data_IF_248632196434
#
_entry.id   IF_248632196434
#
_cell.length_a   1.000
_cell.length_b   1.000
_cell.length_c   1.000
_cell.angle_alpha   90.00
_cell.angle_beta   90.00
_cell.angle_gamma   90.00
#
_symmetry.space_group_name_H-M   'P 1'
#
loop_
_entity.id
_entity.type
_entity.pdbx_description
1 polymer ?
#
# COMPACT_ATOMS: atom_id res chain seq x y z
N UNK A 1 11.08 2.96 45.41
CA UNK A 1 10.57 1.43 45.16
C UNK A 1 9.08 1.38 45.52
N UNK A 2 8.54 1.65 44.44
CA UNK A 2 6.68 1.61 44.58
C UNK A 2 6.34 0.93 43.22
N UNK A 3 5.57 -0.33 43.33
CA UNK A 3 5.43 -1.12 42.39
C UNK A 3 4.17 -0.42 41.75
N UNK A 4 4.11 -0.33 40.69
CA UNK A 4 2.49 -0.34 39.82
C UNK A 4 1.98 -1.37 38.51
N UNK A 5 0.51 -1.68 39.77
CA UNK A 5 0.14 -3.01 39.04
C UNK A 5 -1.01 -2.84 38.13
N UNK A 6 -0.49 -3.28 36.79
CA UNK A 6 -1.49 -3.08 35.83
C UNK A 6 -2.58 -4.50 35.53
N UNK A 7 -4.13 -4.12 35.82
CA UNK A 7 -4.89 -5.52 35.89
C UNK A 7 -5.50 -5.18 34.80
N UNK A 8 -5.24 -6.65 33.85
CA UNK A 8 -5.80 -6.61 32.78
C UNK A 8 -7.25 -7.19 32.96
N UNK A 9 -8.13 -6.59 32.21
CA UNK A 9 -9.60 -6.86 32.24
C UNK A 9 -10.10 -7.68 30.77
N UNK A 10 -10.28 -8.91 30.64
CA UNK A 10 -10.80 -9.53 29.51
C UNK A 10 -11.84 -9.78 29.91
N UNK A 11 -12.96 -9.74 28.98
CA UNK A 11 -14.33 -10.07 28.66
C UNK A 11 -14.75 -11.02 27.85
N UNK A 12 -15.09 -12.18 28.18
CA UNK A 12 -15.55 -13.16 27.19
C UNK A 12 -17.07 -12.95 27.27
N UNK A 13 -17.77 -13.45 26.48
CA UNK A 13 -19.09 -13.85 26.09
C UNK A 13 -19.81 -14.42 24.77
N UNK A 14 -19.57 -15.33 24.48
CA UNK A 14 -20.05 -17.07 24.62
C UNK A 14 -21.23 -16.89 23.17
N UNK A 15 -21.24 -18.52 22.48
CA UNK A 15 -21.82 -18.73 21.48
C UNK A 15 -23.18 -19.09 21.33
N UNK A 16 -23.64 -18.81 20.83
CA UNK A 16 -24.94 -19.14 20.09
C UNK A 16 -25.03 -20.31 18.86
N UNK A 17 -25.93 -21.69 19.40
CA UNK A 17 -25.48 -22.97 18.00
C UNK A 17 -26.82 -22.77 18.12
N UNK A 18 -27.47 -23.02 16.26
CA UNK A 18 -29.09 -23.59 15.82
C UNK A 18 -28.75 -24.22 15.00
N UNK A 19 -29.42 -25.46 15.00
CA UNK A 19 -29.21 -26.70 13.93
C UNK A 19 -30.58 -26.29 12.71
N UNK A 20 -30.48 -26.92 11.76
CA UNK A 20 -31.43 -27.70 10.79
C UNK A 20 -30.95 -28.64 9.69
N UNK A 21 -31.31 -29.80 10.05
CA UNK A 21 -31.84 -30.57 8.87
C UNK A 21 -31.22 -30.73 7.37
N UNK A 22 -30.97 -31.69 7.18
CA UNK A 22 -30.65 -32.44 5.50
C UNK A 22 -32.04 -33.36 5.56
N UNK A 23 -32.29 -33.54 4.12
CA UNK A 23 -32.60 -34.82 3.70
C UNK A 23 -31.76 -35.69 2.60
N UNK A 24 -31.66 -36.80 2.97
CA UNK A 24 -31.08 -37.92 1.80
C UNK A 24 -31.67 -37.66 0.75
N UNK A 25 -30.57 -38.82 0.03
CA UNK A 25 -31.07 -39.75 -0.95
C UNK A 25 -30.42 -40.37 -2.19
N UNK A 26 -29.97 -41.31 -2.18
CA UNK A 26 -29.24 -41.81 -3.43
C UNK A 26 -28.16 -41.85 -4.63
N UNK A 27 -27.84 -42.80 -5.48
CA UNK A 27 -27.47 -44.13 -5.11
C UNK A 27 -26.12 -44.07 -5.69
N UNK A 28 -24.94 -44.59 -5.47
CA UNK A 28 -23.87 -45.47 -5.87
C UNK A 28 -24.41 -46.39 -7.53
N UNK A 29 -23.62 -46.68 -8.10
CA UNK A 29 -23.06 -47.85 -8.17
C UNK A 29 -21.84 -48.29 -8.54
N UNK A 30 -21.20 -49.69 -8.39
CA UNK A 30 -19.70 -49.95 -7.92
C UNK A 30 -19.27 -50.14 -9.34
N UNK A 31 -17.87 -50.20 -9.92
CA UNK A 31 -17.20 -50.69 -11.08
C UNK A 31 -15.94 -51.48 -10.49
N UNK A 32 -15.46 -52.38 -10.80
CA UNK A 32 -14.61 -53.36 -10.11
C UNK A 32 -13.35 -53.38 -10.86
N UNK A 33 -12.20 -54.22 -10.24
CA UNK A 33 -11.04 -54.10 -10.22
C UNK A 33 -10.30 -54.34 -11.69
N UNK A 34 -9.02 -53.67 -11.54
CA UNK A 34 -7.91 -54.54 -12.29
C UNK A 34 -6.58 -54.16 -11.25
N UNK A 35 -5.91 -54.44 -10.55
CA UNK A 35 -4.44 -54.84 -10.22
C UNK A 35 -3.61 -54.89 -11.74
N UNK A 36 -2.47 -54.35 -11.51
CA UNK A 36 -1.40 -54.51 -12.09
C UNK A 36 0.23 -53.69 -11.70
N UNK A 37 0.64 -54.67 -10.70
CA UNK A 37 2.19 -54.78 -10.40
C UNK A 37 3.04 -54.94 -11.43
N UNK A 38 3.89 -54.05 -11.28
CA UNK A 38 5.35 -54.27 -11.86
C UNK A 38 6.15 -53.65 -11.15
N UNK A 39 7.01 -53.71 -10.21
CA UNK A 39 8.66 -53.89 -10.06
C UNK A 39 9.49 -52.59 -10.30
N UNK A 40 9.76 -52.35 -9.04
CA UNK A 40 11.14 -51.49 -9.00
C UNK A 40 12.11 -52.08 -9.47
N UNK A 41 12.73 -51.40 -10.48
CA UNK A 41 14.59 -51.33 -10.17
C UNK A 41 15.23 -50.19 -11.21
N UNK A 42 16.60 -49.85 -10.27
CA UNK A 42 16.98 -48.41 -10.42
C UNK A 42 17.73 -48.62 -11.39
N UNK A 43 18.41 -47.20 -11.60
CA UNK A 43 19.44 -46.53 -12.19
C UNK A 43 19.86 -46.37 -13.21
N UNK A 44 20.53 -45.13 -13.35
CA UNK A 44 21.41 -44.94 -15.03
C UNK A 44 20.61 -44.83 -16.38
N UNK A 45 20.78 -42.83 -16.38
CA UNK A 45 20.40 -42.29 -17.33
C UNK A 45 20.73 -40.72 -16.90
N UNK A 46 21.80 -40.39 -16.68
CA UNK A 46 22.00 -38.85 -16.70
C UNK A 46 22.41 -38.44 -18.37
N UNK A 47 22.19 -37.61 -18.59
CA UNK A 47 22.78 -37.19 -19.95
C UNK A 47 21.59 -35.83 -20.59
N UNK A 48 21.38 -34.76 -20.26
CA UNK A 48 21.36 -33.71 -21.02
C UNK A 48 19.89 -33.62 -21.55
N UNK A 49 19.40 -32.19 -20.62
CA UNK A 49 18.10 -31.74 -21.63
C UNK A 49 18.55 -29.81 -20.98
N UNK A 50 18.92 -29.37 -22.02
CA UNK A 50 18.80 -28.53 -22.06
C UNK A 50 17.48 -27.30 -22.14
N UNK A 51 17.04 -26.76 -20.68
CA UNK A 51 16.83 -25.34 -21.01
C UNK A 51 16.64 -25.09 -20.10
N UNK A 52 16.80 -23.52 -19.49
CA UNK A 52 16.38 -22.81 -18.18
C UNK A 52 14.70 -22.92 -18.32
N UNK A 53 14.38 -23.48 -17.20
CA UNK A 53 13.23 -23.08 -16.61
C UNK A 53 13.28 -22.47 -15.50
N UNK A 54 13.91 -21.74 -15.50
CA UNK A 54 13.76 -20.09 -14.32
C UNK A 54 12.70 -19.51 -15.11
N UNK A 55 11.29 -20.34 -15.39
CA UNK A 55 9.89 -19.08 -15.52
C UNK A 55 9.87 -19.15 -14.48
N UNK A 56 10.21 -17.45 -14.27
CA UNK A 56 9.13 -16.80 -13.38
C UNK A 56 7.92 -17.02 -13.81
N UNK A 57 6.85 -18.01 -12.85
CA UNK A 57 5.67 -17.51 -13.15
C UNK A 57 5.39 -16.22 -13.01
N UNK A 58 5.28 -15.56 -14.49
CA UNK A 58 5.00 -13.70 -14.28
C UNK A 58 3.95 -14.12 -13.84
N UNK A 59 3.21 -13.87 -12.65
CA UNK A 59 2.06 -13.61 -12.25
C UNK A 59 1.39 -12.92 -13.25
N UNK A 60 0.24 -13.49 -13.97
CA UNK A 60 -0.50 -12.38 -14.83
C UNK A 60 -1.07 -11.88 -13.89
N UNK A 61 -0.31 -10.58 -13.24
CA UNK A 61 -0.88 -9.94 -12.90
C UNK A 61 -2.35 -8.83 -13.99
N UNK A 62 -3.43 -9.76 -13.92
CA UNK A 62 -4.33 -9.01 -14.67
C UNK A 62 -4.75 -7.63 -14.23
N UNK A 63 -4.32 -6.39 -14.55
CA UNK A 63 -4.66 -5.24 -14.04
C UNK A 63 -5.91 -5.19 -14.31
N UNK A 64 -6.60 -3.99 -13.61
CA UNK A 64 -7.61 -3.40 -13.28
C UNK A 64 -7.83 -2.75 -15.05
N UNK A 65 -8.77 -3.62 -15.87
CA UNK A 65 -9.00 -2.93 -17.31
C UNK A 65 -9.17 -1.24 -17.48
N UNK A 66 -9.49 -0.60 -15.90
CA UNK A 66 -9.39 1.02 -16.07
C UNK A 66 -7.82 1.61 -16.03
N UNK A 67 -7.12 0.85 -15.69
CA UNK A 67 -5.41 0.85 -16.01
C UNK A 67 -5.49 1.36 -17.13
N UNK A 68 -4.30 2.21 -17.49
CA UNK A 68 -3.71 2.43 -18.72
C UNK A 68 -3.02 3.93 -18.56
N UNK A 69 -1.90 4.07 -19.78
CA UNK A 69 -1.30 5.46 -19.42
C UNK A 69 -1.74 7.04 -19.39
N UNK A 70 -2.84 6.62 -19.90
CA UNK A 70 -3.14 8.17 -19.53
C UNK A 70 -4.08 7.91 -18.73
N UNK A 71 -4.63 7.16 -17.41
CA UNK A 71 -5.30 7.17 -16.50
C UNK A 71 -4.47 7.47 -15.25
N UNK A 72 -2.80 6.89 -15.43
CA UNK A 72 -1.75 6.78 -14.57
C UNK A 72 -1.35 8.40 -14.94
N UNK A 73 -1.07 9.06 -15.92
CA UNK A 73 -0.38 10.37 -16.60
C UNK A 73 -1.89 11.28 -15.65
N UNK A 74 -2.99 11.45 -16.11
CA UNK A 74 -3.73 12.21 -15.46
C UNK A 74 -3.81 11.68 -13.50
N UNK A 75 -3.66 10.97 -13.29
CA UNK A 75 -3.94 10.75 -11.68
C UNK A 75 -2.44 11.61 -10.89
N UNK A 76 -1.21 11.06 -11.57
CA UNK A 76 -0.12 11.80 -10.95
C UNK A 76 -0.38 13.23 -11.31
N UNK A 77 -1.23 13.94 -12.34
CA UNK A 77 -0.96 14.83 -12.91
C UNK A 77 -1.43 15.74 -11.96
N UNK A 78 -3.16 15.22 -11.36
CA UNK A 78 -3.90 15.74 -9.99
C UNK A 78 -2.90 15.20 -9.03
N UNK A 79 -2.56 14.89 -8.38
CA UNK A 79 -1.63 14.82 -7.47
C UNK A 79 -0.81 15.49 -7.42
N UNK A 80 0.09 15.46 -7.99
CA UNK A 80 1.05 16.77 -8.17
C UNK A 80 0.93 18.12 -8.22
N UNK A 81 -0.33 18.74 -8.57
CA UNK A 81 -0.54 19.83 -8.91
C UNK A 81 -1.97 20.61 -7.98
N UNK A 82 -3.25 20.02 -7.87
CA UNK A 82 -4.44 20.36 -7.05
C UNK A 82 -4.29 19.38 -5.93
N UNK A 83 -3.36 18.16 -5.59
CA UNK A 83 -3.26 17.24 -4.09
C UNK A 83 -2.55 18.38 -3.15
N UNK A 84 -1.25 18.50 -4.02
CA UNK A 84 -0.24 18.83 -3.06
C UNK A 84 -0.51 20.23 -2.64
N UNK A 85 -1.22 20.62 -3.61
CA UNK A 85 -1.77 22.63 -3.57
C UNK A 85 -2.55 22.53 -2.21
N UNK A 86 -3.86 21.31 -2.13
CA UNK A 86 -4.93 20.99 -1.21
C UNK A 86 -4.04 20.72 -0.04
N UNK A 87 -3.37 20.16 -0.09
CA UNK A 87 -2.13 19.33 1.45
C UNK A 87 -1.61 20.65 1.97
N UNK A 88 -0.86 21.56 0.88
CA UNK A 88 0.21 22.70 1.59
C UNK A 88 -0.67 23.55 1.95
N UNK A 89 -1.97 23.90 1.42
CA UNK A 89 -3.24 24.81 2.38
C UNK A 89 -3.61 24.31 3.60
N UNK A 90 -3.53 23.13 3.39
CA UNK A 90 -4.54 22.60 4.86
C UNK A 90 -2.95 22.58 6.01
N UNK A 91 -2.08 22.24 5.68
CA UNK A 91 -0.78 22.25 6.71
C UNK A 91 -0.31 23.24 7.30
N UNK A 92 -0.15 24.43 6.12
CA UNK A 92 0.63 25.53 6.03
C UNK A 92 -0.48 26.52 6.57
N UNK A 93 -1.81 26.26 6.37
CA UNK A 93 -2.76 27.92 7.10
C UNK A 93 -3.97 27.04 8.28
N UNK A 94 -4.79 25.82 7.76
CA UNK A 94 -5.42 25.17 8.70
C UNK A 94 -5.36 24.11 9.19
N UNK A 95 -3.95 23.49 9.43
CA UNK A 95 -3.92 22.74 10.41
C UNK A 95 -3.91 23.28 11.70
N UNK A 96 -4.86 22.67 13.02
CA UNK A 96 -5.36 22.81 14.08
C UNK A 96 -5.71 21.73 14.81
N UNK A 97 -4.33 21.25 15.84
CA UNK A 97 -4.26 19.90 16.21
C UNK A 97 -5.34 19.59 17.06
N UNK A 98 -5.87 20.04 17.79
CA UNK A 98 -6.91 20.29 18.21
C UNK A 98 -8.79 19.62 17.03
N UNK A 99 -8.92 20.04 16.34
CA UNK A 99 -9.56 19.73 15.27
C UNK A 99 -9.15 18.42 14.49
N UNK A 100 -9.33 17.13 14.92
CA UNK A 100 -9.73 15.97 14.51
C UNK A 100 -9.72 15.49 13.19
N UNK A 101 -11.16 16.27 12.59
CA UNK A 101 -11.93 15.92 11.17
C UNK A 101 -10.84 16.42 10.33
N UNK A 102 -10.53 17.69 10.21
CA UNK A 102 -8.90 17.93 9.24
C UNK A 102 -7.83 17.21 8.89
N UNK A 103 -7.50 16.40 9.76
CA UNK A 103 -6.36 15.80 10.32
C UNK A 103 -6.60 14.26 9.61
N UNK A 104 -8.38 13.53 10.29
CA UNK A 104 -8.32 12.36 9.83
C UNK A 104 -8.61 12.33 8.20
N UNK A 105 -9.47 13.47 7.20
CA UNK A 105 -9.24 13.37 5.98
C UNK A 105 -8.44 13.58 5.04
N UNK A 106 -7.07 14.80 5.56
CA UNK A 106 -5.56 14.51 5.29
C UNK A 106 -5.35 12.91 5.13
N UNK A 107 -5.01 12.62 6.47
CA UNK A 107 -4.54 11.00 6.48
C UNK A 107 -5.22 9.85 5.42
N UNK A 108 -6.81 9.78 5.02
CA UNK A 108 -7.70 9.68 4.18
C UNK A 108 -7.01 9.78 2.63
N UNK A 109 -7.02 10.92 2.19
CA UNK A 109 -6.81 11.71 1.17
C UNK A 109 -5.71 11.19 1.01
N UNK A 110 -4.00 11.30 1.68
CA UNK A 110 -2.92 11.02 1.26
C UNK A 110 -2.85 9.09 0.99
N UNK A 111 -3.79 8.30 1.72
CA UNK A 111 -3.55 6.95 1.95
C UNK A 111 -3.92 6.29 0.49
N UNK A 112 -5.61 6.96 0.13
CA UNK A 112 -6.26 6.81 -0.98
C UNK A 112 -5.31 7.04 -2.30
N UNK A 113 -4.80 8.07 -1.72
CA UNK A 113 -3.65 8.38 -2.99
C UNK A 113 -2.38 7.95 -3.53
N UNK A 114 -1.96 7.50 -2.40
CA UNK A 114 -0.41 6.44 -2.51
C UNK A 114 -1.40 4.90 -3.34
N UNK A 115 -2.31 4.26 -2.56
CA UNK A 115 -2.63 3.50 -3.12
C UNK A 115 -3.41 3.36 -4.42
N UNK A 116 -3.90 4.23 -5.00
CA UNK A 116 -4.02 4.74 -6.57
C UNK A 116 -2.00 4.88 -7.47
N UNK A 117 -1.90 5.81 -7.03
CA UNK A 117 -0.72 5.97 -7.46
C UNK A 117 0.10 4.75 -7.25
N UNK A 118 0.08 3.68 -6.37
CA UNK A 118 1.06 2.50 -6.62
C UNK A 118 0.39 1.50 -7.58
N UNK A 119 -1.26 1.61 -7.60
CA UNK A 119 -1.37 0.52 -8.81
C UNK A 119 -1.21 0.82 -10.16
N UNK A 120 -1.15 1.85 -9.94
CA UNK A 120 -0.24 2.77 -10.94
C UNK A 120 1.24 2.46 -11.62
N UNK A 121 1.93 2.27 -10.58
CA UNK A 121 3.16 2.53 -10.59
C UNK A 121 3.50 0.66 -10.90
N UNK A 122 2.65 -0.08 -10.24
CA UNK A 122 2.85 -1.36 -10.82
C UNK A 122 2.26 -1.75 -12.13
N UNK A 123 1.68 -1.12 -12.67
CA UNK A 123 0.95 -1.20 -14.00
C UNK A 123 2.24 -0.69 -15.03
N UNK A 124 2.53 0.25 -14.77
CA UNK A 124 3.43 0.85 -15.76
C UNK A 124 4.87 0.15 -15.38
N UNK A 125 5.42 -0.24 -14.42
CA UNK A 125 6.65 -1.24 -14.39
C UNK A 125 6.21 -2.52 -15.60
N UNK A 126 4.95 -3.47 -14.57
CA UNK A 126 5.10 -4.34 -15.97
C UNK A 126 4.59 -4.27 -17.23
N UNK A 127 4.00 -3.15 -18.01
CA UNK A 127 3.78 -2.67 -18.85
C UNK A 127 4.57 -2.03 -19.86
N UNK A 128 5.26 -1.09 -19.44
CA UNK A 128 6.45 0.05 -19.45
C UNK A 128 7.45 0.25 -19.17
N UNK A 129 8.07 -0.98 -18.56
CA UNK A 129 8.95 -0.64 -18.11
C UNK A 129 9.76 0.75 -17.06
N UNK A 130 8.67 1.56 -16.51
CA UNK A 130 8.36 2.51 -16.64
C UNK A 130 7.81 2.70 -14.68
N UNK A 131 8.10 4.33 -14.23
CA UNK A 131 7.78 4.28 -12.80
C UNK A 131 6.73 5.17 -13.18
N UNK A 132 5.56 5.55 -11.84
CA UNK A 132 4.90 6.45 -11.74
C UNK A 132 5.40 7.85 -11.47
N UNK A 133 6.28 8.07 -11.09
CA UNK A 133 7.59 9.32 -10.79
C UNK A 133 8.60 9.36 -11.68
N UNK A 134 9.36 10.10 -11.29
CA UNK A 134 10.90 10.07 -12.55
C UNK A 134 11.70 8.87 -12.62
N UNK A 135 12.11 8.18 -11.30
CA UNK A 135 12.54 6.60 -11.48
C UNK A 135 12.28 5.91 -10.54
N UNK A 136 12.62 4.76 -10.45
CA UNK A 136 12.36 4.11 -9.26
C UNK A 136 12.52 4.58 -7.96
N UNK A 137 13.52 5.36 -7.57
CA UNK A 137 13.94 5.63 -6.44
C UNK A 137 13.14 7.05 -5.74
N UNK A 138 13.05 7.97 -6.95
CA UNK A 138 12.08 8.97 -6.31
C UNK A 138 10.86 8.44 -6.31
N UNK A 139 10.04 7.56 -7.14
CA UNK A 139 8.76 6.97 -6.49
C UNK A 139 9.06 6.40 -5.29
N UNK A 140 9.75 5.53 -4.95
CA UNK A 140 9.99 5.37 -3.56
C UNK A 140 9.67 6.07 -2.12
N UNK A 141 10.89 6.99 -2.88
CA UNK A 141 10.87 8.08 -1.92
C UNK A 141 9.67 9.20 -1.59
N UNK A 142 8.59 9.37 -2.55
CA UNK A 142 7.86 10.10 -2.69
C UNK A 142 6.71 8.98 -1.71
N UNK A 143 6.36 8.02 -1.90
CA UNK A 143 5.61 7.12 -1.08
C UNK A 143 5.87 6.66 -0.06
N UNK A 144 7.33 6.73 0.57
CA UNK A 144 7.69 7.19 1.83
C UNK A 144 7.04 8.16 2.66
N UNK A 145 7.33 9.23 1.67
CA UNK A 145 7.08 10.53 2.14
C UNK A 145 6.08 10.82 2.61
N UNK A 146 4.76 10.08 2.04
CA UNK A 146 2.99 10.30 1.81
C UNK A 146 3.14 9.26 3.09
N UNK A 147 3.54 8.37 3.20
CA UNK A 147 3.37 7.65 4.52
C UNK A 147 3.87 8.03 5.67
N UNK A 148 5.18 8.44 5.51
CA UNK A 148 5.94 9.07 7.00
C UNK A 148 4.57 10.51 7.34
N UNK A 149 4.31 11.39 6.40
CA UNK A 149 3.13 12.32 6.65
C UNK A 149 1.75 11.60 7.24
N UNK A 150 1.44 10.50 6.53
CA UNK A 150 0.31 10.02 7.18
C UNK A 150 0.05 9.81 8.66
N UNK A 151 1.72 9.23 8.61
CA UNK A 151 2.00 8.40 10.31
C UNK A 151 2.13 9.63 10.66
N UNK A 152 2.65 10.34 11.01
CA UNK A 152 2.55 12.41 12.04
C UNK A 152 1.26 12.83 12.22
N UNK A 153 0.47 12.55 11.19
CA UNK A 153 -0.72 13.19 11.58
C UNK A 153 -1.34 12.26 12.03
N UNK A 154 -1.43 10.65 11.94
CA UNK A 154 -1.90 9.89 13.08
C UNK A 154 -1.49 10.06 14.08
N UNK A 155 0.04 10.44 14.51
CA UNK A 155 0.28 10.37 16.27
C UNK A 155 -0.37 12.14 16.57
N UNK A 156 -0.53 12.94 15.44
CA UNK A 156 -0.52 14.20 16.45
C UNK A 156 -2.58 13.37 16.43
N UNK A 157 -3.40 12.94 15.79
CA UNK A 157 -5.00 12.65 15.66
C UNK A 157 -4.93 11.73 17.27
N UNK A 158 -3.89 10.50 17.47
CA UNK A 158 -3.76 10.02 18.62
C UNK A 158 -3.72 10.21 19.94
N UNK A 159 -3.19 11.49 20.17
CA UNK A 159 -3.03 12.95 20.71
C UNK A 159 -1.72 12.84 21.80
N UNK A 160 -0.51 12.18 21.06
CA UNK A 160 0.69 12.40 21.23
C UNK A 160 1.32 13.81 21.37
N UNK A 161 1.99 13.80 22.83
CA UNK A 161 2.37 15.09 22.80
C UNK A 161 3.79 15.09 22.00
N UNK A 162 4.02 16.45 21.77
CA UNK A 162 4.82 17.20 21.31
C UNK A 162 5.49 18.32 21.85
N UNK A 163 6.22 18.01 23.17
CA UNK A 163 6.28 19.52 23.71
C UNK A 163 7.37 20.54 23.20
N UNK A 164 7.06 21.73 23.20
CA UNK A 164 8.24 22.96 22.84
C UNK A 164 9.26 22.97 23.96
N UNK A 165 10.02 24.15 23.77
CA UNK A 165 11.16 24.78 24.48
C UNK A 165 9.88 25.43 26.03
N UNK A 166 9.04 25.52 25.59
CA UNK A 166 7.75 26.03 26.62
C UNK A 166 7.20 25.62 27.45
N UNK A 167 7.39 24.08 27.00
CA UNK A 167 6.66 22.53 27.37
C UNK A 167 5.40 22.40 27.21
N UNK A 168 4.87 23.38 25.81
CA UNK A 168 3.45 23.39 25.20
C UNK A 168 3.44 22.29 24.17
N UNK A 169 2.11 21.44 24.23
CA UNK A 169 2.27 20.55 22.96
C UNK A 169 2.06 21.34 21.71
N UNK A 170 2.62 21.46 20.85
CA UNK A 170 2.93 21.50 19.39
C UNK A 170 3.26 21.40 18.26
N UNK A 171 2.59 20.23 17.78
CA UNK A 171 2.66 19.47 16.88
C UNK A 171 3.12 20.07 15.35
N UNK A 172 2.87 21.29 15.55
CA UNK A 172 3.26 21.93 14.21
C UNK A 172 4.19 21.79 13.23
N UNK A 173 5.59 22.05 13.84
CA UNK A 173 6.78 21.85 13.05
C UNK A 173 6.69 20.27 12.70
N UNK A 174 6.81 19.31 13.37
CA UNK A 174 6.61 17.95 13.34
C UNK A 174 6.15 17.74 11.67
N UNK A 175 4.51 18.09 11.67
CA UNK A 175 4.09 17.52 10.50
C UNK A 175 4.04 18.81 9.27
N UNK A 176 4.56 19.97 9.86
CA UNK A 176 5.42 20.44 8.63
C UNK A 176 6.46 20.19 7.98
N UNK A 177 7.36 19.70 8.63
CA UNK A 177 8.71 19.15 8.50
C UNK A 177 8.52 17.88 7.29
N UNK A 178 7.10 16.83 7.64
CA UNK A 178 7.25 15.49 7.09
C UNK A 178 6.65 16.33 5.53
N UNK A 179 5.70 17.35 5.73
CA UNK A 179 4.76 17.77 4.21
C UNK A 179 6.11 18.53 3.45
N UNK A 180 6.99 19.35 3.76
CA UNK A 180 8.02 20.35 3.19
C UNK A 180 8.86 18.53 2.20
N UNK A 181 9.28 17.82 2.89
CA UNK A 181 9.80 16.49 2.74
C UNK A 181 9.33 16.13 1.22
N UNK A 182 7.98 15.51 1.68
CA UNK A 182 7.30 15.54 0.29
C UNK A 182 6.64 16.11 -0.42
N UNK A 183 6.50 17.43 -0.08
CA UNK A 183 6.48 18.93 -1.48
C UNK A 183 7.72 18.95 -2.03
N UNK A 184 8.80 18.63 -1.66
CA UNK A 184 10.58 18.92 -2.23
C UNK A 184 10.44 17.80 -3.44
N UNK A 185 9.93 16.44 -2.82
CA UNK A 185 10.54 15.52 -3.71
C UNK A 185 9.35 15.49 -4.97
N UNK A 186 8.29 15.78 -4.67
CA UNK A 186 7.33 16.02 -5.69
C UNK A 186 7.68 17.52 -6.90
N UNK A 187 7.93 18.43 -6.46
CA UNK A 187 8.73 19.57 -6.83
C UNK A 187 9.80 19.02 -7.80
N UNK A 188 10.67 18.11 -7.20
CA UNK A 188 11.90 17.42 -8.28
C UNK A 188 11.54 17.00 -9.44
N UNK A 189 10.05 15.99 -9.25
CA UNK A 189 9.39 15.32 -10.25
C UNK A 189 9.27 16.15 -11.30
N UNK A 190 7.87 17.08 -11.02
CA UNK A 190 7.04 18.07 -11.38
C UNK A 190 8.74 19.10 -12.46
N UNK A 191 9.10 19.55 -11.82
CA UNK A 191 10.51 20.39 -12.64
C UNK A 191 10.78 19.21 -13.64
N UNK A 192 11.59 18.30 -13.56
CA UNK A 192 12.07 17.27 -14.75
C UNK A 192 11.25 16.84 -15.56
N UNK A 193 9.53 16.93 -15.81
CA UNK A 193 9.02 16.45 -16.59
C UNK A 193 8.63 18.06 -17.49
N UNK A 194 8.53 19.23 -16.74
CA UNK A 194 8.56 20.42 -17.54
C UNK A 194 10.05 20.48 -18.39
N UNK A 195 10.88 20.12 -17.96
CA UNK A 195 12.24 20.66 -18.62
C UNK A 195 12.43 19.50 -19.80
N UNK A 196 11.52 18.04 -19.41
CA UNK A 196 11.36 17.16 -20.19
C UNK A 196 10.61 17.41 -21.60
N UNK A 197 9.38 18.18 -21.44
CA UNK A 197 8.48 18.59 -21.71
C UNK A 197 8.85 19.54 -23.24
N UNK A 198 9.89 20.59 -22.61
CA UNK A 198 10.86 21.94 -23.36
C UNK A 198 11.72 21.37 -24.66
N UNK A 199 12.16 20.42 -24.39
CA UNK A 199 13.31 19.54 -25.13
C UNK A 199 12.74 18.70 -26.52
N UNK A 200 11.70 18.94 -25.97
CA UNK A 200 10.82 17.06 -27.44
C UNK A 200 10.36 18.55 -28.16
#
# INVERSE_FOLDING_TARGET
>A
MTLITIKSLIAKTTVGHSKMNTPHLSKTPSFSQSSRSRKLTPLVAAAIACFIATGKAGATSSHPAYLNDAYCESLVEQFVDSGMRSLGKYINENFKPEYKGGIRNTINFLNQRAEWLGECDSYLSDTADSRVFHDEQNTKAIFEAMDALAKELQLVREGVEYPDAAGNNNPRPFVKSRFDTLAKLVDQHHTRMLMKKQFK
#
